data_IF_268387915987
#
_entry.id   IF_268387915987
#
_cell.length_a   1.000
_cell.length_b   1.000
_cell.length_c   1.000
_cell.angle_alpha   90.00
_cell.angle_beta   90.00
_cell.angle_gamma   90.00
#
_symmetry.space_group_name_H-M   'P 1'
#
loop_
_entity.id
_entity.type
_entity.pdbx_description
1 polymer ?
#
# COMPACT_ATOMS: atom_id res chain seq x y z
N UNK A 1 7.60 3.31 7.53
CA UNK A 1 6.76 3.67 7.17
C UNK A 1 6.18 3.22 5.71
N UNK A 2 5.17 3.53 5.93
CA UNK A 2 4.31 3.03 4.43
C UNK A 2 3.98 4.43 3.97
N UNK A 3 3.64 4.63 2.69
CA UNK A 3 3.48 6.24 1.60
C UNK A 3 2.30 5.40 1.12
N UNK A 4 0.83 5.61 1.17
CA UNK A 4 -0.43 5.06 0.01
C UNK A 4 -1.06 6.05 0.04
N UNK A 5 -1.39 6.40 -1.46
CA UNK A 5 -2.36 7.09 -1.57
C UNK A 5 -3.68 7.51 -1.60
N UNK A 6 -4.79 6.36 -0.88
CA UNK A 6 -6.20 6.10 -0.63
C UNK A 6 -6.64 4.96 0.60
N UNK A 7 -7.14 5.30 1.58
CA UNK A 7 -7.81 4.07 2.59
C UNK A 7 -7.96 2.94 1.07
N UNK A 8 -7.54 2.20 1.88
CA UNK A 8 -7.87 0.58 1.01
C UNK A 8 -6.35 -0.01 0.76
N UNK A 9 -5.23 1.04 0.14
CA UNK A 9 -4.01 0.56 -0.41
C UNK A 9 -2.83 0.06 0.52
N UNK A 10 -3.44 0.25 2.01
CA UNK A 10 -2.42 -0.20 2.57
C UNK A 10 -3.06 -1.46 3.33
N UNK A 11 -4.15 -1.77 2.83
CA UNK A 11 -4.77 -3.21 3.06
C UNK A 11 -3.85 -4.27 2.00
N UNK A 12 -3.78 -3.78 0.74
CA UNK A 12 -3.93 -4.82 -0.60
C UNK A 12 -2.34 -4.43 -0.85
N UNK A 13 -1.35 -3.76 -0.29
CA UNK A 13 0.00 -3.68 -0.82
C UNK A 13 0.79 -3.51 0.87
N UNK A 14 1.10 -5.09 1.16
CA UNK A 14 2.44 -4.85 2.15
C UNK A 14 0.96 -4.84 3.48
N UNK A 15 -0.14 -5.62 3.94
CA UNK A 15 -0.67 -5.45 5.10
C UNK A 15 0.13 -6.63 5.82
N UNK A 16 1.00 -7.88 5.26
CA UNK A 16 1.41 -8.93 5.92
C UNK A 16 2.33 -8.12 6.21
N UNK A 17 3.16 -7.86 5.48
CA UNK A 17 4.94 -7.28 5.57
C UNK A 17 4.05 -6.40 7.06
N UNK A 18 3.49 -5.66 7.04
CA UNK A 18 3.29 -4.90 8.38
C UNK A 18 3.23 -5.15 9.31
N UNK A 19 2.31 -6.15 9.42
CA UNK A 19 2.16 -6.98 10.51
C UNK A 19 2.98 -8.04 11.18
N UNK A 20 3.59 -8.57 10.29
CA UNK A 20 5.17 -9.49 10.60
C UNK A 20 6.04 -7.90 11.28
N UNK A 21 6.33 -7.07 11.06
CA UNK A 21 7.11 -5.97 11.81
C UNK A 21 6.09 -5.32 12.89
N UNK A 22 4.96 -5.50 13.04
CA UNK A 22 4.39 -4.55 13.61
C UNK A 22 4.46 -6.03 15.10
N UNK A 23 4.20 -7.36 15.12
CA UNK A 23 4.66 -8.70 15.71
C UNK A 23 6.34 -8.71 16.43
N UNK A 24 7.30 -7.70 15.49
CA UNK A 24 8.50 -7.62 16.05
C UNK A 24 8.85 -6.80 16.93
N UNK A 25 7.61 -5.99 17.13
CA UNK A 25 7.88 -5.09 17.86
C UNK A 25 8.78 -3.23 17.24
N UNK A 26 8.67 -3.49 15.62
CA UNK A 26 9.16 -2.43 15.36
C UNK A 26 8.11 -1.43 15.20
N UNK A 27 8.62 -0.13 14.94
CA UNK A 27 7.54 1.35 15.10
C UNK A 27 7.03 1.18 13.82
N UNK A 28 5.54 0.76 13.15
CA UNK A 28 5.16 0.94 12.05
C UNK A 28 4.42 2.66 12.05
N UNK A 29 5.04 2.84 10.55
CA UNK A 29 3.94 4.18 10.19
C UNK A 29 3.14 4.28 9.36
N UNK A 30 1.91 4.49 8.81
CA UNK A 30 1.01 4.24 7.93
C UNK A 30 1.47 6.06 7.84
N UNK A 31 1.53 6.45 6.06
CA UNK A 31 0.88 7.81 5.69
C UNK A 31 -0.03 7.97 4.71
N UNK A 32 -1.31 8.56 4.77
CA UNK A 32 -2.44 8.22 3.87
C UNK A 32 -2.29 9.56 2.80
N UNK A 33 -2.22 9.49 1.84
CA UNK A 33 -2.12 11.01 1.14
C UNK A 33 -3.53 11.51 1.08
N UNK A 34 -4.48 10.91 0.46
CA UNK A 34 -5.82 11.37 0.41
C UNK A 34 -6.86 11.16 0.96
N UNK A 35 -8.23 11.53 1.31
CA UNK A 35 -9.61 10.85 1.99
C UNK A 35 -10.17 9.64 1.02
N UNK A 36 -9.80 9.26 -0.32
CA UNK A 36 -10.19 8.68 -1.46
C UNK A 36 -12.10 9.61 -1.31
N UNK A 37 -11.77 10.75 -1.47
CA UNK A 37 -13.18 11.70 -1.90
C UNK A 37 -13.93 11.10 -3.21
N UNK A 38 -13.01 11.09 -4.26
CA UNK A 38 -14.17 10.45 -5.23
C UNK A 38 -13.77 9.16 -6.02
N UNK A 39 -13.51 7.87 -5.01
CA UNK A 39 -13.75 7.11 -5.27
C UNK A 39 -15.39 6.62 -5.06
N UNK A 40 -15.73 5.85 -5.78
CA UNK A 40 -17.14 5.09 -6.10
C UNK A 40 -17.22 3.89 -4.70
N UNK A 41 -18.50 3.72 -4.29
CA UNK A 41 -19.12 2.55 -3.95
C UNK A 41 -19.04 1.19 -4.61
N UNK A 42 -17.87 0.46 -4.66
CA UNK A 42 -17.22 -0.86 -5.54
C UNK A 42 -18.25 -2.07 -4.92
N UNK A 43 -18.75 -1.81 -3.37
CA UNK A 43 -19.53 -2.87 -3.21
C UNK A 43 -20.81 -2.90 -3.51
N UNK A 44 -21.75 -3.50 -4.67
CA UNK A 44 -23.08 -3.82 -4.91
C UNK A 44 -24.21 -4.15 -3.58
N UNK A 45 -22.98 -5.30 -2.64
CA UNK A 45 -24.30 -5.19 -2.08
C UNK A 45 -24.80 -4.52 -0.94
N UNK A 46 -24.23 -3.60 -0.47
CA UNK A 46 -24.39 -2.33 0.03
C UNK A 46 -25.60 -1.48 -0.49
N UNK A 47 -25.93 -2.09 -1.89
CA UNK A 47 -27.19 -1.14 -2.33
C UNK A 47 -27.89 -1.70 -2.08
N UNK A 48 -28.22 -3.30 -1.66
CA UNK A 48 -29.49 -4.04 -1.16
C UNK A 48 -30.73 -3.48 -0.42
N UNK A 49 -31.79 -4.45 -0.46
CA UNK A 49 -32.87 -4.21 0.14
C UNK A 49 -32.63 -3.97 1.70
N UNK A 50 -32.27 -2.88 2.72
CA UNK A 50 -32.27 -2.53 4.22
C UNK A 50 -31.06 -2.57 4.30
N UNK A 51 -29.76 -2.07 3.44
CA UNK A 51 -28.35 -2.04 3.13
C UNK A 51 -28.32 -0.63 3.65
N UNK A 52 -27.33 0.06 3.78
CA UNK A 52 -27.20 1.64 4.25
C UNK A 52 -27.03 2.42 2.86
N UNK A 53 -26.51 2.12 1.55
CA UNK A 53 -26.66 2.93 0.59
C UNK A 53 -27.78 2.38 -0.25
N UNK A 54 -28.99 1.23 0.05
CA UNK A 54 -30.35 1.23 -0.53
C UNK A 54 -31.26 2.58 -0.61
N UNK A 55 -31.11 2.95 -2.09
CA UNK A 55 -32.41 3.73 -3.07
C UNK A 55 -31.58 4.94 -2.66
N UNK A 56 -30.47 5.57 -2.61
CA UNK A 56 -30.09 6.97 -2.16
C UNK A 56 -29.46 7.44 -3.32
N UNK A 57 -29.67 9.09 -2.98
CA UNK A 57 -29.11 9.60 -4.54
C UNK A 57 -27.71 9.61 -4.30
N UNK A 58 -26.97 10.09 -5.55
CA UNK A 58 -25.29 10.38 -5.78
C UNK A 58 -24.70 10.93 -4.41
N UNK A 59 -25.54 11.83 -4.34
CA UNK A 59 -25.28 13.17 -3.53
C UNK A 59 -25.26 12.79 -2.17
N UNK A 60 -26.02 11.68 -1.45
CA UNK A 60 -26.47 11.11 0.15
C UNK A 60 -25.65 9.77 0.00
N UNK A 61 -24.82 9.28 -0.89
CA UNK A 61 -24.44 8.31 -1.09
C UNK A 61 -23.05 8.65 -0.66
N UNK A 62 -22.20 9.63 -1.40
CA UNK A 62 -21.00 10.53 -1.36
C UNK A 62 -20.83 10.87 0.23
N UNK A 63 -21.83 12.11 0.81
CA UNK A 63 -21.94 12.61 2.51
C UNK A 63 -21.30 11.20 2.75
N UNK A 64 -22.11 10.11 2.75
CA UNK A 64 -22.08 8.91 3.73
C UNK A 64 -20.81 8.12 3.41
N UNK A 65 -20.61 8.12 2.41
CA UNK A 65 -18.87 7.36 1.98
C UNK A 65 -17.76 8.26 2.63
N UNK A 66 -17.97 9.41 2.79
CA UNK A 66 -17.25 10.51 3.57
C UNK A 66 -17.16 10.11 5.28
N UNK A 67 -18.38 9.83 5.58
CA UNK A 67 -18.40 9.19 7.01
C UNK A 67 -17.74 8.34 7.38
N UNK A 68 -17.81 7.19 6.50
CA UNK A 68 -17.10 6.30 6.91
C UNK A 68 -16.03 5.00 6.40
N UNK A 69 -15.30 6.43 5.26
CA UNK A 69 -14.48 5.57 4.92
C UNK A 69 -13.43 5.77 5.57
N UNK A 70 -13.62 7.13 6.92
CA UNK A 70 -12.31 7.48 8.03
C UNK A 70 -12.18 6.24 8.95
N UNK A 71 -13.81 5.62 9.09
CA UNK A 71 -13.60 4.55 10.73
C UNK A 71 -13.03 3.13 9.68
N UNK A 72 -13.25 3.20 8.74
CA UNK A 72 -12.60 1.79 7.48
C UNK A 72 -11.35 1.86 7.65
N UNK A 73 -10.95 2.69 7.47
CA UNK A 73 -9.44 3.23 7.57
C UNK A 73 -8.54 2.60 9.27
N UNK A 74 -9.45 3.34 10.13
CA UNK A 74 -9.04 3.31 11.37
C UNK A 74 -9.20 1.80 11.98
N UNK A 75 -10.24 0.85 11.36
CA UNK A 75 -10.41 -0.29 11.62
C UNK A 75 -9.36 -0.73 10.78
N UNK A 76 -8.97 -0.84 9.34
CA UNK A 76 -7.76 -1.90 8.99
C UNK A 76 -6.47 -1.50 9.32
N UNK A 77 -6.23 -0.05 9.82
CA UNK A 77 -4.85 0.30 10.00
C UNK A 77 -4.81 -0.32 11.64
N UNK A 78 -5.80 -1.08 12.65
CA UNK A 78 -5.68 -1.50 13.65
C UNK A 78 -5.66 -3.29 13.61
N UNK A 79 -5.94 -3.29 12.68
CA UNK A 79 -5.88 -5.06 12.04
C UNK A 79 -4.81 -4.95 11.15
N UNK A 80 -3.83 -4.84 10.69
CA UNK A 80 -2.52 -4.66 10.45
C UNK A 80 -1.53 -4.20 11.79
N UNK A 81 -1.99 -2.78 12.13
CA UNK A 81 -0.82 -3.17 13.47
C UNK A 81 0.01 -1.90 13.10
N UNK A 82 -0.64 -0.51 13.32
CA UNK A 82 0.02 0.71 12.65
C UNK A 82 0.02 1.27 14.03
N UNK A 83 1.21 1.80 14.22
CA UNK A 83 1.53 2.75 15.83
C UNK A 83 0.86 3.68 15.24
N UNK A 84 1.23 4.14 14.26
CA UNK A 84 0.99 5.76 13.77
C UNK A 84 0.04 5.81 12.32
N UNK A 85 -0.62 6.76 11.90
CA UNK A 85 -1.56 6.55 10.99
C UNK A 85 -1.51 8.39 10.69
N UNK A 86 -1.17 8.77 9.62
CA UNK A 86 -0.86 10.37 9.18
C UNK A 86 -1.95 10.31 8.02
N UNK A 87 -2.56 11.31 8.06
CA UNK A 87 -3.08 11.90 6.49
C UNK A 87 -2.48 13.20 5.96
N UNK A 88 -1.55 12.96 5.00
CA UNK A 88 -1.19 14.11 4.33
C UNK A 88 -1.67 15.02 4.23
N UNK A 89 -3.18 15.30 4.00
CA UNK A 89 -4.13 16.26 3.57
C UNK A 89 -4.20 16.88 2.58
N UNK A 90 -4.79 15.82 1.50
CA UNK A 90 -4.60 16.30 0.45
C UNK A 90 -5.94 15.81 -0.23
N UNK A 91 -6.75 16.16 -1.05
CA UNK A 91 -8.27 15.63 -1.69
C UNK A 91 -7.77 14.71 -2.41
N UNK A 92 -8.15 13.55 -3.00
CA UNK A 92 -8.27 12.47 -4.13
C UNK A 92 -8.50 13.41 -5.52
N UNK A 93 -7.56 12.72 -6.32
CA UNK A 93 -7.53 13.22 -7.54
C UNK A 93 -8.64 12.38 -8.67
N UNK A 94 -9.28 11.25 -7.85
CA UNK A 94 -9.55 10.84 -8.71
C UNK A 94 -9.42 9.75 -9.90
N UNK A 95 -9.72 9.29 -10.92
CA UNK A 95 -9.26 8.34 -12.04
C UNK A 95 -8.31 9.47 -13.13
N UNK A 96 -7.38 9.09 -13.51
CA UNK A 96 -6.62 10.03 -14.69
C UNK A 96 -7.73 10.56 -15.60
N UNK A 97 -7.61 11.54 -16.31
CA UNK A 97 -8.87 12.09 -17.50
C UNK A 97 -10.72 12.42 -16.38
N UNK A 98 -10.87 12.47 -15.16
CA UNK A 98 -11.40 12.94 -14.71
C UNK A 98 -11.65 14.26 -14.38
N UNK A 99 -12.70 15.18 -14.15
CA UNK A 99 -12.70 16.58 -13.97
C UNK A 99 -12.14 16.42 -12.73
N UNK A 100 -12.07 16.17 -11.79
CA UNK A 100 -11.54 15.96 -10.14
C UNK A 100 -10.28 16.22 -10.34
N UNK A 101 -9.37 15.59 -11.47
CA UNK A 101 -7.55 15.89 -11.62
C UNK A 101 -7.65 17.79 -11.63
N UNK A 102 -8.61 18.19 -12.05
CA UNK A 102 -8.08 20.11 -12.11
C UNK A 102 -8.66 20.46 -10.78
N UNK A 103 -9.38 19.75 -9.71
CA UNK A 103 -9.20 20.55 -8.81
C UNK A 103 -8.31 21.15 -7.80
N UNK A 104 -8.28 22.49 -7.34
CA UNK A 104 -6.85 23.14 -6.75
C UNK A 104 -6.35 21.95 -5.88
N UNK A 105 -7.41 21.64 -5.04
CA UNK A 105 -7.09 20.43 -3.73
C UNK A 105 -6.65 18.98 -3.76
N UNK A 106 -7.02 19.04 -5.24
CA UNK A 106 -6.37 17.53 -5.10
C UNK A 106 -4.90 17.01 -5.19
N UNK A 107 -4.69 15.94 -5.20
CA UNK A 107 -3.08 15.58 -4.89
C UNK A 107 -2.33 15.64 -6.11
N UNK A 108 -2.93 15.34 -6.91
CA UNK A 108 -2.30 15.15 -8.38
C UNK A 108 -2.11 16.95 -8.97
N UNK A 109 -2.47 17.70 -8.71
CA UNK A 109 -2.21 18.93 -8.45
C UNK A 109 -1.33 19.99 -7.30
N UNK A 110 -1.14 19.18 -6.48
CA UNK A 110 -0.16 19.78 -5.39
C UNK A 110 1.24 20.41 -6.22
N UNK A 111 1.61 21.07 -5.44
CA UNK A 111 2.82 21.76 -5.53
C UNK A 111 3.58 20.63 -5.26
N UNK A 112 4.52 19.95 -5.96
CA UNK A 112 5.78 18.56 -5.26
C UNK A 112 6.70 18.93 -4.43
N UNK A 113 7.19 20.43 -4.16
CA UNK A 113 7.89 20.45 -3.34
C UNK A 113 7.01 20.89 -1.92
N UNK A 114 6.06 21.38 -1.64
CA UNK A 114 5.45 21.35 -0.69
C UNK A 114 5.07 20.15 -0.06
N UNK A 115 4.13 19.26 -1.23
CA UNK A 115 4.19 17.73 -0.97
C UNK A 115 4.61 17.01 -0.08
N UNK A 116 5.90 17.14 -1.01
CA UNK A 116 7.38 16.37 -0.48
C UNK A 116 7.93 16.85 1.02
N UNK A 117 7.50 18.33 1.14
CA UNK A 117 8.12 18.84 2.63
C UNK A 117 7.34 18.29 3.45
N UNK A 118 6.03 17.76 3.61
CA UNK A 118 4.80 17.67 4.36
C UNK A 118 5.09 15.81 4.58
N UNK A 119 6.10 15.39 3.43
CA UNK A 119 6.23 13.82 3.82
C UNK A 119 7.50 14.17 4.53
N UNK A 120 8.44 14.78 4.29
CA UNK A 120 9.77 15.13 4.95
C UNK A 120 9.68 15.35 6.40
N UNK A 121 8.35 16.11 6.80
CA UNK A 121 8.22 16.43 8.76
C UNK A 121 7.82 14.96 9.00
N UNK A 122 7.27 14.16 8.67
CA UNK A 122 7.21 13.03 8.86
C UNK A 122 7.85 12.20 8.72
N UNK A 123 9.02 11.75 8.26
CA UNK A 123 10.05 11.14 8.25
C UNK A 123 11.10 11.47 8.88
N UNK A 124 11.35 12.89 9.29
CA UNK A 124 12.13 13.56 10.50
C UNK A 124 11.56 13.33 12.04
N UNK A 125 10.03 13.39 12.51
CA UNK A 125 9.56 13.01 13.14
C UNK A 125 9.89 11.70 13.41
N UNK A 126 9.52 10.53 12.65
CA UNK A 126 9.31 9.37 13.35
C UNK A 126 10.55 8.14 12.79
N UNK A 127 11.42 9.87 12.23
CA UNK A 127 12.91 8.45 12.06
C UNK A 127 13.01 7.20 11.02
N UNK A 128 12.09 6.88 10.79
CA UNK A 128 11.79 5.73 9.96
C UNK A 128 13.11 5.12 8.96
N UNK A 129 14.12 4.09 9.29
CA UNK A 129 14.92 3.15 8.46
C UNK A 129 14.58 2.74 7.19
N UNK A 130 13.26 2.22 6.90
CA UNK A 130 12.29 1.65 5.93
C UNK A 130 11.29 2.87 5.31
N UNK A 131 11.23 2.99 4.05
CA UNK A 131 9.95 3.49 3.39
C UNK A 131 9.69 2.42 2.20
N UNK A 132 8.22 1.92 2.58
CA UNK A 132 7.55 1.44 1.70
C UNK A 132 6.52 1.95 0.69
N UNK A 133 6.63 2.17 -0.73
CA UNK A 133 6.22 2.76 -1.76
C UNK A 133 5.76 2.30 -2.94
N UNK A 134 4.71 2.95 -3.87
CA UNK A 134 4.82 2.57 -5.24
C UNK A 134 5.71 2.78 -5.67
N UNK A 135 5.84 1.65 -7.32
CA UNK A 135 6.82 0.98 -8.33
C UNK A 135 7.07 2.24 -8.91
N UNK A 136 8.16 2.33 -9.78
CA UNK A 136 8.38 3.10 -10.85
C UNK A 136 7.73 2.66 -12.11
N UNK A 137 7.34 1.54 -12.39
CA UNK A 137 6.46 0.83 -13.45
C UNK A 137 4.55 0.60 -13.39
N UNK A 138 4.40 1.69 -13.31
CA UNK A 138 2.61 2.02 -12.76
C UNK A 138 1.76 1.91 -14.14
N UNK A 139 2.12 1.20 -14.85
CA UNK A 139 1.73 1.15 -16.38
C UNK A 139 -0.29 0.31 -16.11
N UNK A 140 0.46 -0.49 -15.46
CA UNK A 140 -0.32 -1.54 -15.37
C UNK A 140 -2.02 -0.81 -14.52
N UNK A 141 -1.77 -0.09 -13.94
CA UNK A 141 -3.28 0.75 -12.84
C UNK A 141 -2.22 2.84 -12.59
N UNK A 142 -2.40 3.05 -13.87
CA UNK A 142 -1.81 4.86 -13.71
C UNK A 142 -2.90 5.55 -13.06
N UNK A 143 -3.06 5.60 -11.51
CA UNK A 143 -3.90 6.76 -10.89
C UNK A 143 -3.11 7.31 -10.58
N UNK A 144 -3.85 8.77 -11.02
CA UNK A 144 -2.60 10.13 -10.63
C UNK A 144 -2.05 10.09 -9.63
N UNK A 145 -3.09 9.94 -8.40
CA UNK A 145 -2.46 9.64 -6.78
C UNK A 145 -1.02 8.88 -6.25
N UNK A 146 -1.04 7.42 -7.31
CA UNK A 146 -0.35 6.81 -6.91
C UNK A 146 1.25 7.18 -7.59
N UNK A 147 0.81 7.52 -8.79
CA UNK A 147 2.02 8.40 -9.47
C UNK A 147 2.53 9.74 -8.69
N UNK A 148 2.00 10.50 -7.94
CA UNK A 148 2.10 11.77 -7.21
C UNK A 148 2.74 11.33 -6.14
N UNK A 149 2.54 10.29 -5.53
CA UNK A 149 2.97 9.25 -3.97
C UNK A 149 4.36 8.69 -4.40
N UNK A 150 4.68 7.83 -5.44
CA UNK A 150 6.01 7.56 -5.93
C UNK A 150 6.59 8.73 -5.95
N UNK A 151 6.75 9.98 -6.57
CA UNK A 151 7.41 11.16 -7.12
C UNK A 151 7.35 11.69 -5.59
N UNK A 152 7.19 12.18 -4.97
CA UNK A 152 6.94 12.78 -3.44
C UNK A 152 7.84 11.77 -2.80
N UNK A 153 7.70 10.59 -2.69
CA UNK A 153 8.33 9.68 -1.67
C UNK A 153 10.20 9.51 -2.34
N UNK A 154 9.98 9.81 -3.30
CA UNK A 154 11.33 9.46 -4.28
C UNK A 154 12.09 10.98 -3.36
N UNK A 155 11.38 11.89 -3.46
CA UNK A 155 11.93 13.39 -3.34
C UNK A 155 12.23 13.42 -1.75
N UNK A 156 11.10 12.96 -1.09
CA UNK A 156 11.16 13.05 0.12
C UNK A 156 12.54 11.92 0.52
N UNK A 157 12.88 10.88 0.06
CA UNK A 157 13.83 9.59 1.01
C UNK A 157 15.43 10.32 0.53
N UNK A 158 15.47 11.22 -0.06
CA UNK A 158 17.17 11.78 -0.65
C UNK A 158 16.57 13.31 0.79
N UNK A 159 15.73 14.25 0.34
CA UNK A 159 15.41 15.06 1.46
C UNK A 159 15.63 15.75 2.50
N UNK A 160 15.18 14.36 3.27
CA UNK A 160 14.62 14.30 4.58
C UNK A 160 16.23 14.25 5.22
N UNK A 161 17.13 13.44 4.54
CA UNK A 161 18.37 13.55 5.43
C UNK A 161 19.59 14.63 4.76
N UNK A 162 18.81 15.76 3.64
CA UNK A 162 19.74 16.74 3.82
C UNK A 162 19.50 18.54 4.20
N UNK A 163 20.10 18.65 5.46
CA UNK A 163 19.58 20.28 6.23
C UNK A 163 19.80 21.40 5.48
N UNK A 164 19.86 21.15 4.09
CA UNK A 164 19.56 22.27 3.15
C UNK A 164 17.93 22.26 2.91
N UNK A 165 17.37 21.42 2.67
CA UNK A 165 15.86 21.05 2.66
C UNK A 165 15.19 21.30 4.12
N UNK A 166 14.55 21.93 3.85
CA UNK A 166 13.33 22.40 4.59
C UNK A 166 13.85 22.10 6.55
N UNK A 167 14.91 23.17 6.28
CA UNK A 167 15.73 23.39 7.96
C UNK A 167 15.03 23.76 8.82
N UNK A 168 13.49 24.10 8.94
CA UNK A 168 12.49 24.76 9.61
C UNK A 168 12.06 23.30 10.41
N UNK A 169 11.77 21.87 9.25
CA UNK A 169 11.15 20.79 9.58
C UNK A 169 11.70 20.00 10.66
N UNK A 170 12.73 20.36 11.81
CA UNK A 170 13.34 19.50 12.77
C UNK A 170 14.94 19.16 11.94
N UNK A 171 15.34 18.16 13.12
CA UNK A 171 16.73 17.26 12.68
C UNK A 171 16.78 16.58 11.42
N UNK A 172 17.43 16.57 10.44
CA UNK A 172 17.67 15.88 9.13
C UNK A 172 17.52 14.31 9.71
N UNK A 173 17.00 13.57 8.93
CA UNK A 173 16.85 12.18 8.97
C UNK A 173 17.23 11.60 7.53
N UNK A 174 18.28 11.00 7.27
CA UNK A 174 18.51 9.79 6.36
C UNK A 174 18.16 8.51 6.67
N UNK A 175 16.75 7.98 5.77
CA UNK A 175 16.08 6.70 5.51
C UNK A 175 17.33 5.84 4.69
N UNK A 176 17.05 4.70 5.34
CA UNK A 176 18.20 3.41 4.89
C UNK A 176 17.93 3.21 3.97
N UNK A 177 16.64 2.69 3.85
CA UNK A 177 16.16 1.73 2.67
C UNK A 177 14.77 2.16 2.16
N UNK A 178 14.39 2.12 0.51
CA UNK A 178 13.00 2.50 -0.20
C UNK A 178 12.94 0.80 -0.83
N UNK A 179 11.70 0.55 -0.22
CA UNK A 179 11.22 -0.92 -1.43
C UNK A 179 9.83 -0.48 -1.80
N UNK A 180 10.07 -0.58 -3.49
CA UNK A 180 8.68 -0.63 -4.27
C UNK A 180 7.63 -1.77 -3.95
N UNK A 181 6.27 -1.63 -4.15
CA UNK A 181 5.25 -2.48 -4.13
C UNK A 181 5.66 -3.22 -5.86
N UNK A 182 5.31 -4.46 -5.82
CA UNK A 182 5.14 -4.94 -6.90
C UNK A 182 3.87 -6.48 -6.95
N UNK A 183 3.21 -6.79 -8.03
CA UNK A 183 2.32 -7.75 -8.27
C UNK A 183 3.12 -8.68 -8.89
N UNK A 184 3.99 -9.67 -7.87
CA UNK A 184 4.83 -11.14 -8.23
C UNK A 184 3.81 -11.51 -9.36
N UNK A 185 4.24 -11.80 -10.33
CA UNK A 185 3.63 -12.82 -11.74
C UNK A 185 3.34 -14.53 -11.13
N UNK A 186 4.76 -14.75 -11.03
CA UNK A 186 4.27 -15.85 -10.47
C UNK A 186 3.69 -16.52 -8.98
N UNK A 187 3.20 -15.60 -8.33
CA UNK A 187 1.69 -15.55 -7.54
C UNK A 187 0.46 -15.38 -8.16
N UNK A 188 0.46 -14.60 -8.59
CA UNK A 188 -0.76 -14.53 -9.79
C UNK A 188 -1.21 -15.87 -10.19
N UNK A 189 0.16 -16.11 -10.87
CA UNK A 189 -0.37 -17.71 -11.85
C UNK A 189 -0.24 -18.92 -11.07
N UNK A 190 0.18 -18.96 -9.94
CA UNK A 190 0.00 -19.56 -8.63
C UNK A 190 -1.53 -20.04 -8.08
N UNK A 191 -1.58 -18.79 -7.70
CA UNK A 191 -2.97 -18.12 -6.82
C UNK A 191 -4.20 -18.43 -8.14
N UNK A 192 -3.99 -18.07 -9.51
CA UNK A 192 -5.05 -18.85 -11.00
C UNK A 192 -5.41 -20.03 -10.46
N UNK A 193 -4.26 -20.50 -10.83
CA UNK A 193 -4.23 -22.55 -10.84
C UNK A 193 -5.29 -22.93 -9.69
N UNK A 194 -4.53 -22.17 -8.77
CA UNK A 194 -5.13 -23.16 -6.89
C UNK A 194 -7.03 -22.33 -6.95
N UNK A 195 -6.87 -21.28 -7.78
CA UNK A 195 -8.71 -20.85 -8.03
C UNK A 195 -8.99 -22.07 -9.12
N UNK A 196 -8.75 -22.08 -9.87
CA UNK A 196 -9.08 -23.18 -11.04
C UNK A 196 -9.63 -24.40 -10.85
N UNK A 197 -8.27 -24.79 -10.29
CA UNK A 197 -9.24 -25.90 -9.25
C UNK A 197 -9.58 -26.39 -8.10
N UNK A 198 -9.48 -25.50 -7.49
CA UNK A 198 -11.29 -25.34 -5.83
C UNK A 198 -12.54 -24.95 -6.90
N UNK A 199 -12.49 -24.17 -7.75
CA UNK A 199 -13.96 -23.53 -8.42
C UNK A 199 -14.15 -23.89 -9.69
N UNK A 200 -13.05 -24.43 -10.41
CA UNK A 200 -13.44 -24.47 -12.35
C UNK A 200 -13.09 -23.22 -12.93
N UNK A 201 -13.34 -21.68 -12.28
CA UNK A 201 -13.02 -20.83 -12.62
C UNK A 201 -11.97 -20.00 -11.37
N UNK A 202 -11.58 -18.41 -12.39
CA UNK A 202 -10.66 -17.57 -11.59
C UNK A 202 -11.24 -16.46 -12.13
N UNK A 203 -11.06 -15.82 -11.60
CA UNK A 203 -10.72 -14.13 -11.60
C UNK A 203 -10.04 -13.20 -12.71
N UNK A 204 -8.28 -13.97 -12.37
CA UNK A 204 -7.65 -13.59 -13.20
C UNK A 204 -7.66 -13.85 -14.97
N UNK A 205 -8.23 -12.91 -15.46
CA UNK A 205 -8.23 -13.02 -17.07
C UNK A 205 -7.36 -13.25 -17.90
N UNK A 206 -6.72 -13.75 -19.14
CA UNK A 206 -5.80 -13.54 -20.28
C UNK A 206 -5.39 -12.52 -20.13
N UNK A 207 -6.06 -11.29 -19.90
CA UNK A 207 -5.10 -9.80 -19.82
C UNK A 207 -4.24 -9.86 -18.64
N UNK A 208 -4.63 -9.88 -17.90
CA UNK A 208 -4.35 -10.03 -16.36
C UNK A 208 -3.11 -10.99 -17.16
N UNK A 209 -3.04 -12.35 -17.20
CA UNK A 209 -2.37 -13.34 -17.22
C UNK A 209 -0.77 -13.26 -18.74
N UNK A 210 -1.44 -12.29 -19.61
CA UNK A 210 -0.22 -11.86 -20.94
C UNK A 210 -0.03 -9.96 -20.13
N UNK A 211 -0.08 -9.83 -19.09
CA UNK A 211 0.69 -8.39 -18.45
C UNK A 211 2.36 -8.96 -18.35
N UNK A 212 3.42 -8.20 -18.50
CA UNK A 212 4.82 -8.61 -18.53
C UNK A 212 5.19 -8.76 -17.04
N UNK A 213 5.95 -9.67 -17.11
CA UNK A 213 6.47 -10.06 -15.79
C UNK A 213 7.64 -8.83 -15.43
N UNK A 214 7.44 -8.63 -13.71
CA UNK A 214 8.54 -7.97 -13.42
C UNK A 214 8.96 -8.55 -12.42
N UNK A 215 9.05 -9.85 -12.41
CA UNK A 215 9.51 -10.72 -10.99
C UNK A 215 11.25 -11.12 -11.49
N UNK A 216 12.00 -10.46 -12.20
CA UNK A 216 13.29 -10.32 -12.85
C UNK A 216 13.77 -9.24 -11.89
N UNK A 217 13.15 -8.46 -11.16
CA UNK A 217 13.32 -7.10 -10.30
C UNK A 217 13.18 -7.21 -9.04
N UNK A 218 12.56 -8.49 -8.71
CA UNK A 218 12.30 -8.88 -6.74
C UNK A 218 13.90 -8.93 -6.47
N UNK A 219 14.10 -8.11 -5.32
CA UNK A 219 15.40 -7.96 -4.37
C UNK A 219 15.30 -8.61 -3.37
N UNK A 220 13.81 -8.76 -2.71
CA UNK A 220 13.25 -9.12 -1.45
C UNK A 220 12.16 -9.93 -1.08
N UNK A 221 11.93 -11.01 -0.32
CA UNK A 221 10.99 -11.71 -0.75
C UNK A 221 10.88 -12.27 1.07
N UNK A 222 9.71 -11.78 1.51
CA UNK A 222 9.34 -12.09 2.93
C UNK A 222 8.62 -12.93 3.40
N UNK A 223 8.64 -14.19 3.83
CA UNK A 223 8.25 -15.33 4.48
C UNK A 223 7.09 -14.46 5.41
N UNK A 224 5.74 -14.41 4.86
CA UNK A 224 4.09 -13.68 5.88
C UNK A 224 3.11 -14.56 5.67
N UNK A 225 3.15 -15.76 5.67
CA UNK A 225 1.98 -16.55 5.60
C UNK A 225 1.26 -16.72 6.49
N UNK A 226 2.09 -16.44 7.87
CA UNK A 226 1.47 -16.32 9.11
C UNK A 226 0.48 -15.22 9.75
N UNK A 227 1.01 -13.85 8.82
CA UNK A 227 0.32 -12.70 8.76
C UNK A 227 -0.94 -11.91 7.91
N UNK A 228 -0.85 -13.36 6.65
CA UNK A 228 -1.77 -13.32 6.07
C UNK A 228 -3.60 -12.39 6.44
N UNK A 229 -4.16 -13.28 8.15
CA UNK A 229 -5.02 -12.67 8.53
C UNK A 229 -5.15 -11.04 8.50
N UNK A 230 -4.00 -10.50 8.70
CA UNK A 230 -4.09 -9.17 8.84
C UNK A 230 -4.37 -8.43 7.50
N UNK A 231 -4.22 -8.69 6.40
CA UNK A 231 -4.74 -8.65 4.35
C UNK A 231 -6.43 -9.00 4.52
N UNK A 232 -6.55 -10.20 5.88
CA UNK A 232 -7.94 -10.19 5.32
C UNK A 232 -8.86 -9.38 5.90
N UNK A 233 -8.18 -9.56 7.06
CA UNK A 233 -9.36 -8.07 8.23
C UNK A 233 -9.19 -6.75 7.45
N UNK A 234 -7.78 -6.67 7.51
CA UNK A 234 -8.23 -4.66 6.55
C UNK A 234 -9.29 -4.77 5.68
N UNK A 235 -8.81 -5.70 4.57
CA UNK A 235 -9.43 -5.78 3.34
C UNK A 235 -11.08 -5.92 4.06
N UNK A 236 -11.37 -6.62 4.90
CA UNK A 236 -13.26 -6.46 5.19
C UNK A 236 -13.40 -5.53 6.00
N UNK A 237 -12.49 -4.45 6.59
CA UNK A 237 -12.88 -3.30 6.95
C UNK A 237 -13.24 -1.91 6.00
N UNK A 238 -12.55 -2.33 5.19
CA UNK A 238 -13.06 -1.22 3.89
C UNK A 238 -14.24 -2.17 3.22
N UNK A 239 -15.41 -2.17 3.39
CA UNK A 239 -16.42 -2.47 3.19
C UNK A 239 -17.32 -1.94 2.37
N UNK A 240 -16.61 -0.31 1.98
CA UNK A 240 -17.30 0.27 1.17
C UNK A 240 -16.64 -0.23 -0.10
N UNK A 241 -15.26 -0.62 -0.30
CA UNK A 241 -14.51 -0.81 -1.19
C UNK A 241 -14.21 -2.51 -1.77
N UNK A 242 -14.34 -2.99 -1.03
CA UNK A 242 -14.40 -4.47 -1.00
C UNK A 242 -15.57 -5.44 -0.87
N UNK A 243 -16.01 -5.95 -1.51
CA UNK A 243 -16.99 -7.21 -1.31
C UNK A 243 -16.22 -8.61 -0.71
N UNK A 244 -17.03 -8.90 0.45
CA UNK A 244 -16.87 -9.74 1.22
C UNK A 244 -16.53 -11.10 0.66
N UNK A 245 -17.23 -11.48 -0.77
CA UNK A 245 -17.19 -12.43 -1.18
C UNK A 245 -16.70 -12.59 -2.66
N UNK A 246 -15.59 -11.56 -2.80
CA UNK A 246 -15.08 -11.37 -4.28
C UNK A 246 -14.18 -12.45 -4.02
N UNK A 247 -13.64 -12.85 -5.23
CA UNK A 247 -12.90 -14.79 -5.11
C UNK A 247 -12.18 -13.94 -5.94
N UNK A 248 -11.27 -13.00 -6.24
CA UNK A 248 -10.69 -12.18 -5.95
C UNK A 248 -9.57 -11.99 -4.82
N UNK A 249 -9.94 -11.29 -3.68
CA UNK A 249 -9.62 -11.52 -2.59
C UNK A 249 -9.88 -12.42 -1.63
N UNK A 250 -11.07 -12.91 -1.85
CA UNK A 250 -10.55 -13.96 -0.86
C UNK A 250 -11.39 -15.64 -1.15
N UNK A 251 -11.08 -15.66 -2.66
CA UNK A 251 -11.04 -17.18 -2.95
C UNK A 251 -10.82 -18.26 -2.46
N UNK A 252 -9.32 -17.75 -2.25
CA UNK A 252 -8.49 -18.25 -1.53
C UNK A 252 -8.31 -18.08 -0.20
N UNK A 253 -8.58 -19.30 1.62
CA UNK A 253 -8.89 -18.22 2.40
C UNK A 253 -7.26 -18.22 3.23
N UNK A 254 -6.75 -17.49 4.39
CA UNK A 254 -5.08 -17.53 4.88
C UNK A 254 -4.80 -18.59 4.41
N UNK A 255 -5.19 -19.69 4.84
CA UNK A 255 -4.21 -21.48 4.90
C UNK A 255 -4.15 -21.41 3.73
N UNK A 256 -4.96 -21.63 2.78
CA UNK A 256 -4.85 -22.28 1.53
C UNK A 256 -3.84 -21.06 0.59
N UNK A 257 -4.03 -19.86 0.84
CA UNK A 257 -3.38 -18.52 0.07
C UNK A 257 -1.93 -18.59 0.62
N UNK A 258 -1.38 -19.07 2.25
CA UNK A 258 -0.60 -19.08 2.22
C UNK A 258 0.49 -20.52 2.22
N UNK A 259 -0.23 -22.01 1.82
CA UNK A 259 0.06 -22.83 1.07
C UNK A 259 0.96 -22.59 -0.71
N UNK A 260 -0.06 -21.76 -0.77
CA UNK A 260 0.12 -21.74 -2.49
C UNK A 260 1.30 -20.55 -2.90
N UNK A 261 1.05 -19.47 -2.20
CA UNK A 261 2.34 -18.17 -1.70
C UNK A 261 2.77 -17.49 -0.26
N UNK A 262 3.14 -18.32 0.34
CA UNK A 262 3.72 -17.60 1.71
C UNK A 262 4.13 -16.29 1.59
N UNK A 263 4.59 -15.58 0.74
CA UNK A 263 5.64 -14.53 0.47
C UNK A 263 4.78 -13.21 -0.08
N UNK A 264 5.48 -12.24 0.26
CA UNK A 264 5.28 -10.71 -0.06
C UNK A 264 6.51 -10.46 -0.89
N UNK A 265 6.88 -10.09 -2.10
CA UNK A 265 7.69 -9.93 -2.71
C UNK A 265 7.88 -8.35 -2.98
N UNK A 266 9.51 -7.59 -2.50
CA UNK A 266 9.46 -5.98 -3.05
C UNK A 266 10.88 -6.02 -4.01
N UNK A 267 10.84 -4.83 -4.31
CA UNK A 267 12.04 -4.00 -4.97
C UNK A 267 12.75 -3.25 -4.34
N UNK A 268 14.07 -3.42 -4.03
CA UNK A 268 14.84 -2.71 -3.29
C UNK A 268 15.32 -1.88 -4.57
N UNK A 269 14.39 -0.42 -4.24
CA UNK A 269 14.55 0.87 -4.96
C UNK A 269 15.87 1.76 -5.08
N UNK A 270 15.97 2.41 -3.24
CA UNK A 270 17.36 2.84 -2.80
C UNK A 270 17.34 2.42 -1.60
N UNK A 271 18.58 2.52 -1.64
CA UNK A 271 19.58 1.68 -0.42
C UNK A 271 20.68 3.08 0.33
N UNK A 272 20.98 3.71 1.15
CA UNK A 272 21.89 4.33 2.06
C UNK A 272 23.60 3.03 2.01
N UNK A 273 23.31 1.97 2.20
CA UNK A 273 24.09 1.35 2.86
C UNK A 273 24.26 0.24 1.98
N UNK A 274 25.77 -0.55 2.06
CA UNK A 274 26.51 -1.21 1.01
C UNK A 274 25.57 -2.18 0.08
N UNK A 275 25.42 -2.22 -1.11
CA UNK A 275 25.01 -3.13 -1.78
C UNK A 275 25.40 -4.55 -1.76
N UNK A 276 24.00 -5.35 -1.40
CA UNK A 276 24.37 -6.57 -1.34
C UNK A 276 24.64 -7.48 -2.97
N UNK A 277 24.90 -8.62 -2.33
CA UNK A 277 25.32 -9.86 -3.51
C UNK A 277 24.45 -9.59 -4.92
N UNK A 278 24.48 -9.54 -6.01
CA UNK A 278 23.34 -9.45 -7.04
C UNK A 278 22.55 -10.60 -7.03
N UNK A 279 22.69 -11.73 -6.67
CA UNK A 279 22.14 -12.83 -6.54
C UNK A 279 21.08 -13.33 -5.05
N UNK A 280 21.73 -11.99 -4.09
CA UNK A 280 21.10 -12.13 -2.80
C UNK A 280 19.33 -11.72 -3.10
N UNK A 281 18.59 -12.51 -2.73
CA UNK A 281 17.07 -11.96 -2.13
C UNK A 281 17.46 -11.91 -0.74
N UNK A 282 16.81 -10.77 -0.52
CA UNK A 282 16.33 -10.24 1.17
C UNK A 282 15.25 -11.37 1.86
N UNK A 283 15.62 -11.46 2.81
CA UNK A 283 14.32 -12.38 3.72
C UNK A 283 13.99 -10.97 4.82
N UNK A 284 14.32 -10.01 4.83
CA UNK A 284 14.09 -9.19 5.87
C UNK A 284 14.26 -7.03 5.04
N UNK A 285 13.61 -7.08 5.35
CA UNK A 285 13.91 -5.51 4.70
C UNK A 285 14.68 -4.48 5.51
N UNK A 286 14.94 -5.06 7.06
CA UNK A 286 16.21 -4.53 7.81
C UNK A 286 17.58 -4.78 7.84
N UNK A 287 17.68 -5.77 6.71
CA UNK A 287 18.87 -6.89 6.19
C UNK A 287 20.06 -5.55 6.03
N UNK A 288 20.94 -5.45 6.81
CA UNK A 288 21.89 -5.02 7.20
C UNK A 288 21.58 -3.68 8.17
N UNK A 289 20.58 -2.82 8.58
CA UNK A 289 20.25 -2.26 9.36
C UNK A 289 20.64 -2.54 10.65
N UNK A 290 19.68 -4.08 10.95
CA UNK A 290 19.73 -4.73 12.36
C UNK A 290 21.08 -5.46 12.46
N UNK A 291 21.67 -5.47 13.69
CA UNK A 291 22.79 -6.49 13.64
C UNK A 291 22.13 -7.48 13.79
N UNK A 292 22.74 -8.66 13.07
CA UNK A 292 22.46 -10.17 13.30
C UNK A 292 22.72 -10.17 15.04
N UNK A 293 21.59 -10.61 15.48
CA UNK A 293 22.38 -11.17 16.72
C UNK A 293 21.92 -12.73 16.79
N UNK A 294 22.95 -13.06 15.99
CA UNK A 294 22.95 -14.59 15.80
C UNK A 294 24.95 -14.80 16.07
N UNK A 295 25.60 -14.16 16.99
CA UNK A 295 26.90 -14.76 17.84
C UNK A 295 26.81 -14.35 18.63
N UNK A 296 25.72 -15.18 19.35
CA UNK A 296 26.04 -15.49 21.19
C UNK A 296 25.91 -17.29 21.16
#
# INVERSE_FOLDING_TARGET
MTVHAHPDDEASKGAPTVARYFAEEVATVLVCCTGGEEGDLQNPALREPGQPFHEMSPEEERALLAKIRPLELERSTEAIGFHHVHMLGYRDSGMAGAASNNHPECFHMADIDEATGRLVALIRQHRPQVILTYNDDQRGYPHPDHLRVHDISILAFDRAGDPTWYPELGEPWQVSKMYYTLWAKQRIELVHNALLEKFGESPFDENWLKRPSQDHRITTRLEIGKYLVARTQSLLAHATQIDPTSKWWFGLDDQELARVYPWEDWILARSTLDPLPEDFIEEDLFAGIRSTSKDS
#
